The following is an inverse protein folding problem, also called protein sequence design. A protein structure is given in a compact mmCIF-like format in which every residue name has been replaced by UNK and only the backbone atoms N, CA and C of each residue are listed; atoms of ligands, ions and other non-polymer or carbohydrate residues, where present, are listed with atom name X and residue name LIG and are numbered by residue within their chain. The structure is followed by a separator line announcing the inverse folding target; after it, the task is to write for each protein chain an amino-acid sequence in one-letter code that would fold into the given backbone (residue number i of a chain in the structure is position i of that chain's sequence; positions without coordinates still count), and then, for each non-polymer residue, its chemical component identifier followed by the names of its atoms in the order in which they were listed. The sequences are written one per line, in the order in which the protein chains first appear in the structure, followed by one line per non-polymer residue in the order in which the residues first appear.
data_IF_374818037364
#
_entry.id   IF_374818037364
#
_cell.length_a   1.000
_cell.length_b   1.000
_cell.length_c   1.000
_cell.angle_alpha   90.00
_cell.angle_beta   90.00
_cell.angle_gamma   90.00
#
_symmetry.space_group_name_H-M   'P 1'
#
loop_
_entity.id
_entity.type
_entity.pdbx_description
1 polymer ?
#
# COMPACT_ATOMS: atom_id res chain seq x y z
N UNK A 1 -85.72 -25.98 15.26
CA UNK A 1 -84.37 -27.11 15.39
C UNK A 1 -83.54 -26.09 14.40
N UNK A 2 -82.65 -25.32 14.98
CA UNK A 2 -82.00 -24.49 14.34
C UNK A 2 -80.57 -24.48 14.24
N UNK A 3 -79.95 -24.97 13.49
CA UNK A 3 -78.34 -25.27 13.06
C UNK A 3 -77.59 -23.95 13.24
N UNK A 4 -76.79 -23.79 14.46
CA UNK A 4 -75.97 -22.56 14.00
C UNK A 4 -74.83 -22.91 13.58
N UNK A 5 -74.19 -22.47 12.51
CA UNK A 5 -72.47 -23.03 11.86
C UNK A 5 -71.90 -21.28 12.17
N UNK A 6 -71.38 -21.76 12.85
CA UNK A 6 -69.73 -20.97 13.73
C UNK A 6 -68.70 -21.21 12.35
N UNK A 7 -68.82 -20.07 11.64
CA UNK A 7 -67.57 -20.19 11.15
C UNK A 7 -66.30 -19.26 11.58
N UNK A 8 -65.11 -19.88 11.97
CA UNK A 8 -64.06 -19.67 12.68
C UNK A 8 -63.06 -19.30 11.43
N UNK A 9 -63.30 -17.86 11.78
CA UNK A 9 -61.93 -16.98 10.48
C UNK A 9 -60.32 -17.10 11.43
N UNK A 10 -59.42 -18.07 11.00
CA UNK A 10 -58.70 -18.19 11.23
C UNK A 10 -57.26 -17.23 10.23
N UNK A 11 -57.50 -15.79 10.91
CA UNK A 11 -56.17 -14.89 10.73
C UNK A 11 -54.54 -15.15 10.24
N UNK A 12 -54.25 -15.69 9.64
CA UNK A 12 -52.89 -16.13 9.44
C UNK A 12 -52.18 -15.00 9.19
N UNK A 13 -51.40 -14.59 10.62
CA UNK A 13 -50.79 -13.51 10.46
C UNK A 13 -49.11 -14.05 10.58
N UNK A 14 -49.28 -13.58 9.13
CA UNK A 14 -47.72 -13.71 7.94
C UNK A 14 -46.57 -12.71 8.51
N UNK A 15 -45.75 -13.43 10.04
CA UNK A 15 -44.85 -13.30 10.64
C UNK A 15 -43.30 -12.82 9.14
N UNK A 16 -43.22 -12.09 8.65
CA UNK A 16 -42.00 -11.89 7.44
C UNK A 16 -41.12 -11.90 9.07
N UNK A 17 -40.19 -12.86 8.97
CA UNK A 17 -38.97 -12.96 9.67
C UNK A 17 -38.06 -12.49 8.58
N UNK A 18 -37.89 -10.59 9.12
CA UNK A 18 -36.35 -10.47 7.97
C UNK A 18 -35.66 -10.53 8.60
N UNK A 19 -34.79 -11.47 7.77
CA UNK A 19 -33.58 -12.07 7.96
C UNK A 19 -32.70 -10.04 7.95
N UNK A 20 -32.13 -10.80 9.35
CA UNK A 20 -31.30 -9.61 9.94
C UNK A 20 -29.74 -10.14 8.99
N UNK A 21 -29.64 -9.73 8.09
CA UNK A 21 -28.27 -9.67 7.28
C UNK A 21 -27.13 -9.29 8.11
N UNK A 22 -26.64 -9.87 8.98
CA UNK A 22 -25.24 -9.60 9.97
C UNK A 22 -24.31 -9.21 8.69
N UNK A 23 -23.86 -8.01 8.75
CA UNK A 23 -22.52 -7.40 8.70
C UNK A 23 -21.68 -8.73 8.48
N UNK A 24 -21.06 -8.72 6.91
CA UNK A 24 -20.16 -10.05 7.24
C UNK A 24 -18.64 -9.66 7.70
N UNK A 25 -18.29 -10.22 8.59
CA UNK A 25 -16.91 -10.16 9.31
C UNK A 25 -15.70 -10.51 8.15
N UNK A 26 -14.95 -9.64 8.45
CA UNK A 26 -13.53 -9.27 7.17
C UNK A 26 -12.46 -8.61 8.24
N UNK A 27 -11.24 -9.72 8.72
CA UNK A 27 -10.17 -9.71 9.10
C UNK A 27 -9.20 -8.92 8.57
N UNK A 28 -8.50 -7.72 8.99
CA UNK A 28 -7.31 -6.68 8.12
C UNK A 28 -6.64 -6.27 9.19
N UNK A 29 -5.50 -6.63 8.62
CA UNK A 29 -4.11 -6.68 9.57
C UNK A 29 -3.28 -4.97 9.13
N UNK A 30 -3.47 -4.11 9.81
CA UNK A 30 -2.71 -3.22 9.66
C UNK A 30 -1.52 -3.05 10.12
N UNK A 31 -0.04 -1.95 10.09
CA UNK A 31 0.70 -1.39 10.65
C UNK A 31 -0.08 -0.35 11.22
N UNK A 32 0.10 -0.06 12.79
CA UNK A 32 -0.45 0.74 14.01
C UNK A 32 0.00 2.21 12.95
N UNK A 33 1.21 2.70 12.70
CA UNK A 33 1.27 4.00 11.88
C UNK A 33 1.60 3.47 10.46
N UNK A 34 0.61 2.84 9.91
CA UNK A 34 0.48 3.02 8.76
C UNK A 34 -0.93 3.86 8.29
N UNK A 35 -0.59 4.29 6.35
CA UNK A 35 -1.19 4.82 6.09
C UNK A 35 -2.45 4.34 5.55
N UNK A 36 -2.69 2.94 5.62
CA UNK A 36 -4.01 2.46 5.21
C UNK A 36 -5.02 2.77 6.41
N UNK A 37 -4.29 2.90 7.63
CA UNK A 37 -5.08 3.21 8.78
C UNK A 37 -5.94 4.70 8.86
N UNK A 38 -5.80 5.71 8.04
CA UNK A 38 -6.10 6.78 7.45
C UNK A 38 -7.60 6.53 6.70
N UNK A 39 -7.28 5.88 5.61
CA UNK A 39 -8.76 5.50 5.21
C UNK A 39 -9.62 4.54 5.76
N UNK A 40 -9.17 3.36 6.49
CA UNK A 40 -10.38 2.91 7.60
C UNK A 40 -11.05 3.80 8.40
N UNK A 41 -10.03 4.92 9.15
CA UNK A 41 -11.09 5.61 9.93
C UNK A 41 -12.18 6.30 8.87
N UNK A 42 -11.51 6.89 7.91
CA UNK A 42 -12.78 7.76 6.61
C UNK A 42 -13.77 6.56 6.20
N UNK A 43 -13.43 5.25 6.08
CA UNK A 43 -14.32 4.16 6.27
C UNK A 43 -15.35 4.53 7.10
N UNK A 44 -15.15 4.46 8.61
CA UNK A 44 -15.69 4.63 9.68
C UNK A 44 -16.66 5.61 9.95
N UNK A 45 -15.94 6.99 9.40
CA UNK A 45 -16.73 8.14 9.97
C UNK A 45 -17.69 8.27 8.67
N UNK A 46 -17.67 8.08 7.85
CA UNK A 46 -18.66 7.81 6.73
C UNK A 46 -19.60 6.50 6.44
N UNK A 47 -19.35 5.44 7.30
CA UNK A 47 -20.50 4.31 7.63
C UNK A 47 -20.75 3.52 6.40
N UNK A 48 -19.33 3.70 5.44
CA UNK A 48 -18.77 2.78 4.37
C UNK A 48 -18.92 1.15 4.31
N UNK A 49 -18.59 0.78 5.17
CA UNK A 49 -18.26 -0.28 5.54
C UNK A 49 -20.27 -1.12 6.16
N UNK A 50 -20.65 -0.15 6.37
CA UNK A 50 -22.00 -0.77 6.88
C UNK A 50 -22.77 -0.62 5.28
N UNK A 51 -22.29 0.46 4.56
CA UNK A 51 -22.74 0.14 3.27
C UNK A 51 -22.69 -0.62 2.41
N UNK A 52 -21.05 -1.20 2.37
CA UNK A 52 -20.48 -2.43 1.79
C UNK A 52 -20.99 -3.73 2.97
N UNK A 53 -22.10 -3.61 3.95
CA UNK A 53 -22.67 -4.82 4.39
C UNK A 53 -21.21 -5.43 5.17
N UNK A 54 -20.38 -5.02 5.58
CA UNK A 54 -19.09 -5.71 6.14
C UNK A 54 -18.68 -5.33 7.59
N UNK A 55 -18.13 -6.25 8.72
CA UNK A 55 -17.76 -5.52 9.56
C UNK A 55 -16.35 -5.80 9.97
N UNK A 56 -15.54 -4.62 9.75
CA UNK A 56 -14.29 -4.42 9.41
C UNK A 56 -13.64 -4.57 11.07
N UNK A 57 -12.57 -5.91 11.23
CA UNK A 57 -12.05 -5.98 12.30
C UNK A 57 -10.83 -5.95 11.91
N UNK A 58 -10.44 -5.01 12.85
CA UNK A 58 -9.02 -4.32 12.61
C UNK A 58 -7.84 -5.24 13.47
N UNK A 59 -7.14 -5.96 12.83
CA UNK A 59 -6.10 -6.54 13.55
C UNK A 59 -4.78 -5.68 13.57
N UNK A 60 -4.26 -4.85 14.65
CA UNK A 60 -2.68 -3.67 14.73
C UNK A 60 -2.27 -4.37 15.23
N UNK A 61 -0.80 -4.48 14.14
CA UNK A 61 0.50 -4.76 14.01
C UNK A 61 1.59 -4.44 14.29
N UNK A 62 2.76 -4.57 15.11
CA UNK A 62 3.97 -3.86 14.53
C UNK A 62 4.75 -3.60 13.70
N UNK A 63 4.74 -4.81 12.78
CA UNK A 63 5.20 -4.77 11.55
C UNK A 63 4.83 -5.29 10.73
N UNK A 64 5.38 -5.08 9.38
CA UNK A 64 5.21 -5.68 8.02
C UNK A 64 5.12 -7.37 8.36
N UNK A 65 6.31 -7.68 9.10
CA UNK A 65 6.52 -9.19 8.72
C UNK A 65 5.34 -9.81 9.93
N UNK A 66 5.12 -9.34 10.81
CA UNK A 66 3.96 -9.66 11.20
C UNK A 66 2.32 -9.43 10.66
N UNK A 67 2.26 -8.99 9.86
CA UNK A 67 1.19 -9.16 8.89
C UNK A 67 0.91 -10.46 7.98
N UNK A 68 2.24 -10.33 7.54
CA UNK A 68 2.68 -11.45 6.90
C UNK A 68 2.28 -12.99 7.59
N UNK A 69 2.54 -12.83 8.86
CA UNK A 69 2.59 -14.06 9.71
C UNK A 69 1.44 -14.34 9.83
N UNK A 70 0.24 -13.33 10.19
CA UNK A 70 -1.19 -12.81 10.59
C UNK A 70 -2.05 -13.66 9.12
N UNK A 71 -1.92 -13.30 8.15
CA UNK A 71 -2.21 -14.05 7.13
C UNK A 71 -2.03 -15.25 6.82
N UNK A 72 -0.83 -15.46 6.77
CA UNK A 72 -0.27 -17.23 6.75
C UNK A 72 -0.92 -17.74 7.64
N UNK A 73 -0.68 -17.50 8.64
CA UNK A 73 -1.69 -18.23 10.04
C UNK A 73 -3.16 -18.18 9.61
N UNK A 74 -4.02 -17.85 8.91
CA UNK A 74 -5.35 -17.51 8.98
C UNK A 74 -5.98 -16.75 9.86
N UNK A 75 -5.23 -15.52 10.51
CA UNK A 75 -5.54 -14.99 11.65
C UNK A 75 -6.11 -13.59 10.96
N UNK A 76 -6.05 -13.43 10.11
CA UNK A 76 -5.88 -11.95 8.88
C UNK A 76 -6.47 -12.85 7.71
N UNK A 77 -7.43 -12.01 6.88
CA UNK A 77 -7.87 -11.84 5.61
C UNK A 77 -7.30 -11.47 4.53
N UNK A 78 -6.97 -10.30 4.85
CA UNK A 78 -6.48 -8.73 4.04
C UNK A 78 -5.13 -8.57 5.36
N UNK A 79 -3.78 -8.50 4.06
CA UNK A 79 -3.17 -7.28 5.06
C UNK A 79 -2.36 -6.89 3.46
N UNK A 80 -2.18 -5.12 3.94
CA UNK A 80 -1.16 -4.35 3.19
C UNK A 80 0.36 -5.26 2.66
N UNK A 81 0.67 -5.28 1.77
CA UNK A 81 1.89 -5.65 1.41
C UNK A 81 2.62 -5.22 0.13
N UNK A 82 3.50 -6.12 -0.93
CA UNK A 82 3.98 -6.16 -2.22
C UNK A 82 4.00 -7.19 -2.98
N UNK A 83 3.69 -6.75 -4.45
CA UNK A 83 3.74 -7.90 -5.47
C UNK A 83 4.54 -8.87 -5.44
N UNK A 84 6.04 -8.10 -4.82
CA UNK A 84 6.94 -9.44 -5.08
C UNK A 84 7.20 -10.10 -4.15
N UNK A 85 7.09 -9.41 -2.75
CA UNK A 85 6.73 -10.85 -2.01
C UNK A 85 5.71 -11.84 -2.27
N UNK A 86 4.85 -11.30 -2.48
CA UNK A 86 3.12 -12.12 -3.36
C UNK A 86 4.25 -13.21 -3.89
N UNK A 87 4.66 -12.77 -5.28
CA UNK A 87 5.66 -13.75 -6.46
C UNK A 87 6.25 -14.88 -5.62
N UNK A 88 6.73 -13.86 -5.19
CA UNK A 88 7.77 -14.74 -3.78
C UNK A 88 7.15 -16.24 -3.39
N UNK A 89 6.42 -15.74 -2.85
CA UNK A 89 5.21 -16.87 -2.17
C UNK A 89 5.10 -18.08 -2.94
N UNK A 90 4.27 -17.32 -4.17
CA UNK A 90 3.59 -18.45 -4.72
C UNK A 90 5.29 -19.24 -5.58
N UNK A 91 5.77 -18.58 -6.11
CA UNK A 91 6.97 -19.38 -6.23
C UNK A 91 7.64 -20.36 -5.34
N UNK A 92 7.21 -20.59 -4.11
CA UNK A 92 7.32 -21.10 -3.16
C UNK A 92 6.42 -22.51 -2.59
N UNK A 93 5.48 -22.05 -3.07
CA UNK A 93 4.44 -22.73 -3.45
C UNK A 93 2.97 -22.50 -2.81
N UNK A 94 3.07 -21.29 -1.70
CA UNK A 94 1.78 -20.40 -1.08
C UNK A 94 0.83 -19.79 -2.71
N UNK A 95 -0.55 -19.70 -1.88
CA UNK A 95 -1.29 -19.54 -3.31
C UNK A 95 -2.13 -17.95 -2.83
N UNK A 96 -1.15 -17.11 -2.25
CA UNK A 96 -1.27 -15.47 -1.99
C UNK A 96 -1.84 -14.94 -3.76
N UNK A 97 -2.63 -13.88 -4.08
CA UNK A 97 -2.37 -12.82 -4.74
C UNK A 97 -3.08 -11.33 -4.63
N UNK A 98 -2.66 -10.44 -4.96
CA UNK A 98 -2.41 -8.57 -4.43
C UNK A 98 -3.97 -8.21 -5.82
N UNK A 99 -3.89 -7.34 -5.11
CA UNK A 99 -4.84 -6.12 -5.62
C UNK A 99 -4.20 -4.46 -5.61
N UNK A 100 -4.10 -3.67 -6.22
CA UNK A 100 -3.15 -2.87 -5.80
C UNK A 100 -3.94 -1.69 -4.98
N UNK A 101 -3.13 -1.49 -3.76
CA UNK A 101 -3.24 -0.07 -3.12
C UNK A 101 -2.98 1.43 -3.60
N UNK A 102 -1.15 1.50 -3.36
CA UNK A 102 -0.37 2.59 -3.59
C UNK A 102 0.62 2.41 -4.75
N UNK A 103 0.77 3.52 -5.48
CA UNK A 103 1.85 3.64 -6.22
C UNK A 103 3.01 4.54 -5.61
N UNK A 104 2.55 5.26 -4.73
CA UNK A 104 3.59 6.03 -3.91
C UNK A 104 4.63 4.96 -3.06
N UNK A 105 5.85 5.49 -3.59
CA UNK A 105 7.32 4.94 -2.84
C UNK A 105 8.06 5.63 -2.12
N UNK A 106 8.68 6.95 -2.57
CA UNK A 106 9.52 7.37 -1.71
C UNK A 106 10.45 8.66 -2.46
N UNK A 107 11.27 8.86 -2.07
CA UNK A 107 12.11 9.94 -2.94
C UNK A 107 13.72 10.12 -2.22
N UNK A 108 14.59 10.18 -3.12
CA UNK A 108 15.94 10.64 -2.42
C UNK A 108 15.19 12.54 -1.99
N UNK A 109 15.65 12.38 -1.13
CA UNK A 109 15.80 13.79 0.02
C UNK A 109 16.84 14.53 0.00
N UNK A 110 17.02 15.36 0.68
CA UNK A 110 18.34 16.68 0.66
C UNK A 110 17.63 17.86 1.03
N UNK A 111 18.26 18.62 1.78
CA UNK A 111 18.69 20.04 2.65
C UNK A 111 18.00 21.32 1.28
N UNK A 112 17.64 21.65 1.45
CA UNK A 112 16.75 22.50 -0.08
C UNK A 112 18.23 23.50 -0.52
N UNK A 113 19.28 23.83 0.48
CA UNK A 113 20.72 24.25 0.48
C UNK A 113 21.61 23.55 -0.07
N UNK A 114 21.30 22.39 -0.56
CA UNK A 114 22.48 20.81 -0.53
C UNK A 114 22.54 21.12 -2.04
N UNK A 115 24.22 21.09 -2.32
CA UNK A 115 24.57 21.04 -3.64
C UNK A 115 24.07 19.68 -4.70
N UNK A 116 23.90 18.75 -3.51
CA UNK A 116 23.45 17.64 -4.60
C UNK A 116 22.23 18.27 -5.42
N UNK A 117 21.98 18.47 -6.88
CA UNK A 117 20.90 18.22 -7.86
C UNK A 117 20.44 17.50 -8.15
N UNK A 118 21.09 16.59 -8.83
CA UNK A 118 21.13 14.94 -9.69
C UNK A 118 21.49 13.57 -8.40
N UNK A 119 21.07 12.52 -8.90
CA UNK A 119 21.42 11.51 -8.60
C UNK A 119 22.88 10.75 -8.37
N UNK A 120 23.35 11.58 -9.52
CA UNK A 120 24.85 11.25 -9.99
C UNK A 120 25.97 12.06 -8.55
N UNK A 121 24.87 13.08 -8.47
CA UNK A 121 25.44 13.87 -6.97
C UNK A 121 25.85 13.21 -5.68
N UNK A 122 25.62 12.21 -5.95
CA UNK A 122 25.13 11.05 -4.23
C UNK A 122 26.42 11.05 -4.24
N UNK A 123 27.80 10.37 -5.43
CA UNK A 123 29.13 9.59 -5.40
C UNK A 123 29.45 10.78 -4.12
N UNK A 124 30.07 9.75 -3.34
CA UNK A 124 31.16 10.61 -2.51
C UNK A 124 30.19 11.13 -1.29
N UNK A 125 29.14 11.02 -0.96
CA UNK A 125 27.73 11.20 -0.09
C UNK A 125 27.55 10.61 0.92
N UNK A 126 27.29 11.01 2.00
CA UNK A 126 26.49 9.69 3.16
C UNK A 126 24.85 9.82 3.16
N UNK A 127 24.29 8.91 2.32
CA UNK A 127 23.63 8.46 1.73
C UNK A 127 22.51 7.71 2.81
N UNK A 128 21.48 8.03 3.34
CA UNK A 128 20.71 7.06 4.53
C UNK A 128 19.58 6.59 3.92
N UNK A 129 19.71 5.35 4.04
CA UNK A 129 18.64 4.00 3.20
C UNK A 129 17.75 3.29 3.93
N UNK A 130 16.29 3.77 4.07
CA UNK A 130 14.86 3.42 4.48
C UNK A 130 14.98 1.98 4.61
N UNK A 131 14.51 1.04 5.47
CA UNK A 131 14.40 -0.55 5.39
C UNK A 131 15.91 -0.85 5.33
N UNK A 132 16.40 -1.54 4.02
CA UNK A 132 17.85 -2.35 4.33
C UNK A 132 18.15 -2.48 3.10
N UNK A 133 19.36 -3.26 2.76
CA UNK A 133 20.22 -3.78 1.43
C UNK A 133 19.44 -4.30 0.53
N UNK A 134 18.03 -4.80 0.76
CA UNK A 134 17.10 -5.20 -0.35
C UNK A 134 15.79 -4.62 -0.24
N UNK A 135 15.61 -3.33 0.29
CA UNK A 135 14.90 -2.73 0.03
C UNK A 135 14.37 -2.29 -1.32
N UNK A 136 13.10 -2.21 -1.94
CA UNK A 136 12.79 -2.09 -2.98
C UNK A 136 13.35 -0.72 -3.51
N UNK A 137 12.97 0.30 -3.26
CA UNK A 137 13.25 1.59 -3.57
C UNK A 137 14.27 1.73 -3.43
N UNK A 138 15.15 1.18 -2.92
CA UNK A 138 17.11 1.37 -3.16
C UNK A 138 17.19 0.42 -4.43
N UNK A 139 16.86 -0.86 -4.42
CA UNK A 139 17.35 -1.64 -5.68
C UNK A 139 16.49 -0.95 -6.90
N UNK A 140 15.56 0.01 -7.16
CA UNK A 140 14.86 0.38 -7.99
C UNK A 140 16.33 1.64 -8.40
N UNK A 141 16.32 2.20 -7.37
CA UNK A 141 17.63 3.33 -7.62
C UNK A 141 18.59 2.53 -8.16
N UNK A 142 19.06 1.73 -7.43
CA UNK A 142 20.76 1.07 -8.27
C UNK A 142 20.60 0.54 -9.46
N UNK A 143 19.24 0.26 -9.66
CA UNK A 143 19.35 -0.51 -10.91
C UNK A 143 19.23 0.69 -12.32
N UNK A 144 18.65 1.90 -12.07
CA UNK A 144 18.30 3.06 -12.29
C UNK A 144 19.89 3.72 -13.09
N UNK A 145 20.72 3.95 -11.49
CA UNK A 145 22.25 4.07 -11.58
C UNK A 145 22.86 3.50 -12.38
N UNK A 146 22.93 2.25 -12.05
CA UNK A 146 23.34 1.65 -13.08
C UNK A 146 23.59 1.42 -14.76
N UNK A 147 22.67 1.62 -15.00
CA UNK A 147 22.18 2.28 -16.71
C UNK A 147 23.26 3.40 -16.90
N UNK A 148 23.45 4.42 -16.12
CA UNK A 148 24.26 5.40 -16.05
C UNK A 148 25.53 5.24 -15.94
N UNK A 149 26.37 3.89 -15.65
CA UNK A 149 27.94 3.63 -14.98
C UNK A 149 28.16 3.85 -13.85
N UNK A 150 26.81 4.34 -12.60
CA UNK A 150 27.14 4.25 -11.20
C UNK A 150 26.96 3.44 -10.97
N UNK A 151 27.65 2.96 -9.57
CA UNK A 151 27.81 1.94 -8.66
C UNK A 151 27.99 2.66 -7.44
N UNK A 152 26.37 3.57 -6.82
CA UNK A 152 26.49 3.96 -5.61
C UNK A 152 26.54 2.82 -4.41
N UNK A 153 26.89 2.45 -4.68
CA UNK A 153 27.29 0.85 -2.85
C UNK A 153 28.65 1.16 -3.28
N UNK A 154 29.30 1.06 -3.80
CA UNK A 154 31.00 1.95 -4.02
C UNK A 154 31.29 2.53 -3.61
N UNK A 155 30.14 3.78 -4.43
CA UNK A 155 30.65 5.57 -4.52
C UNK A 155 30.25 5.99 -3.65
N UNK A 156 29.33 6.05 -2.49
CA UNK A 156 28.78 6.78 -1.45
C UNK A 156 28.89 5.79 -0.62
N UNK A 157 29.00 6.79 0.94
CA UNK A 157 28.48 6.26 2.65
C UNK A 157 27.37 5.83 2.86
N UNK A 158 26.60 4.13 2.66
CA UNK A 158 25.54 4.06 2.70
C UNK A 158 24.96 3.74 4.59
N UNK A 159 24.15 3.94 4.71
CA UNK A 159 23.32 3.88 6.08
C UNK A 159 21.75 3.09 5.81
N UNK A 160 21.98 2.24 6.65
CA UNK A 160 21.18 1.58 6.35
C UNK A 160 20.27 1.84 7.78
N UNK A 161 18.77 1.64 7.80
CA UNK A 161 18.18 1.88 9.25
C UNK A 161 16.14 2.08 9.04
N UNK A 162 15.43 2.76 10.08
CA UNK A 162 14.49 2.57 10.07
C UNK A 162 14.40 4.19 9.85
N UNK A 163 12.90 4.57 9.18
CA UNK A 163 12.46 5.49 8.28
C UNK A 163 12.37 6.68 9.08
N UNK A 164 11.81 6.83 10.04
CA UNK A 164 11.61 7.66 11.69
C UNK A 164 13.34 8.35 11.73
N UNK A 165 14.10 7.15 12.10
CA UNK A 165 16.09 7.26 12.60
C UNK A 165 16.41 8.36 11.86
N UNK A 166 16.08 7.92 9.87
CA UNK A 166 17.13 8.23 9.29
C UNK A 166 16.30 9.68 8.75
N UNK A 167 14.94 9.84 8.81
CA UNK A 167 14.96 10.93 8.76
C UNK A 167 15.24 12.09 9.67
N UNK A 168 15.16 11.83 11.33
CA UNK A 168 15.95 12.72 12.11
C UNK A 168 17.49 12.77 11.78
N UNK A 169 17.88 11.78 11.43
CA UNK A 169 19.43 11.79 11.39
C UNK A 169 19.64 13.08 9.91
N UNK A 170 19.15 13.03 8.73
CA UNK A 170 19.10 13.71 7.40
C UNK A 170 18.34 15.27 8.14
N UNK A 171 17.98 15.01 9.04
CA UNK A 171 17.44 16.46 9.23
C UNK A 171 18.01 17.02 10.42
N UNK A 172 19.18 16.31 11.45
CA UNK A 172 20.12 17.14 12.19
C UNK A 172 21.65 17.33 11.04
N UNK A 173 21.45 16.67 9.72
CA UNK A 173 22.80 17.15 9.07
C UNK A 173 23.67 16.16 9.35
N UNK A 174 23.54 14.98 9.86
CA UNK A 174 24.47 13.71 9.93
C UNK A 174 24.92 12.85 8.72
N UNK A 175 23.36 13.01 7.62
CA UNK A 175 23.65 12.49 6.24
C UNK A 175 23.35 13.85 5.48
N UNK A 176 24.11 13.53 4.52
CA UNK A 176 23.79 14.30 2.99
C UNK A 176 22.40 13.96 2.40
N UNK A 177 22.27 13.25 2.44
CA UNK A 177 20.65 12.69 1.61
C UNK A 177 20.09 11.46 2.28
N UNK A 178 18.85 11.32 1.83
CA UNK A 178 18.36 10.03 2.23
C UNK A 178 17.22 9.60 1.04
N UNK A 179 16.98 8.36 0.90
CA UNK A 179 16.39 7.30 0.29
C UNK A 179 15.43 7.41 1.17
N UNK A 180 13.85 7.46 1.42
CA UNK A 180 13.18 7.47 2.64
C UNK A 180 11.44 7.22 2.11
N UNK A 181 10.85 6.41 2.99
CA UNK A 181 9.29 6.59 2.26
C UNK A 181 8.54 7.03 2.08
N UNK A 182 7.35 7.41 1.21
CA UNK A 182 6.37 8.68 0.74
C UNK A 182 6.62 9.81 2.07
N UNK A 183 5.73 8.80 3.00
CA UNK A 183 5.57 10.08 4.40
C UNK A 183 6.04 10.64 4.88
N UNK A 184 7.44 9.75 5.12
CA UNK A 184 8.52 10.91 5.51
C UNK A 184 9.28 11.83 4.66
N UNK A 185 9.50 11.40 3.36
CA UNK A 185 9.71 12.32 2.79
C UNK A 185 8.68 13.86 2.61
N UNK A 186 7.61 13.14 2.53
CA UNK A 186 6.57 14.53 2.90
C UNK A 186 6.83 15.62 3.93
N UNK A 187 7.14 14.40 5.02
CA UNK A 187 7.52 15.57 5.86
C UNK A 187 8.69 16.10 6.30
N UNK A 188 9.43 15.71 5.63
CA UNK A 188 10.98 16.36 4.77
C UNK A 188 10.49 17.70 4.49
N UNK A 189 9.87 17.31 3.05
CA UNK A 189 9.28 18.95 2.36
C UNK A 189 9.05 19.60 2.98
N UNK A 190 7.98 19.65 3.93
CA UNK A 190 7.12 19.91 4.77
C UNK A 190 8.16 21.30 5.78
N UNK A 191 9.67 20.78 6.03
CA UNK A 191 10.68 21.62 6.23
C UNK A 191 11.67 21.92 5.67
N UNK A 192 11.37 22.10 4.64
CA UNK A 192 12.14 22.68 3.65
C UNK A 192 13.47 21.65 2.90
N UNK A 193 13.40 20.49 2.89
CA UNK A 193 13.68 19.67 1.78
C UNK A 193 13.40 19.63 0.51
N UNK A 194 13.92 19.48 -0.22
CA UNK A 194 13.77 18.97 -1.70
C UNK A 194 14.01 17.44 -2.24
N UNK A 195 13.12 17.36 -3.10
CA UNK A 195 13.23 16.29 -3.89
C UNK A 195 14.11 16.18 -5.05
N UNK A 196 15.24 15.50 -4.58
CA UNK A 196 16.29 15.31 -6.28
C UNK A 196 15.22 14.08 -7.47
N UNK A 197 14.80 12.74 -6.42
CA UNK A 197 14.06 12.29 -7.38
C UNK A 197 12.99 11.33 -6.43
N UNK A 198 11.81 11.41 -7.30
CA UNK A 198 10.82 10.32 -6.69
C UNK A 198 11.41 9.10 -7.23
N UNK A 199 10.96 7.92 -6.49
CA UNK A 199 11.53 6.58 -6.86
C UNK A 199 10.22 5.82 -8.29
N UNK A 200 9.13 6.55 -8.05
CA UNK A 200 7.97 6.12 -8.80
C UNK A 200 8.34 6.99 -10.46
N UNK A 201 9.41 8.18 -10.39
CA UNK A 201 9.78 8.56 -11.48
C UNK A 201 10.94 7.98 -12.41
N UNK A 202 11.32 7.05 -11.67
CA UNK A 202 12.57 6.12 -12.34
C UNK A 202 11.74 4.86 -13.13
N UNK A 203 10.06 4.52 -12.65
CA UNK A 203 9.79 3.76 -13.27
C UNK A 203 9.64 3.15 -14.62
N UNK A 204 9.33 4.27 -15.17
CA UNK A 204 8.80 4.85 -16.63
C UNK A 204 10.92 4.14 -17.41
N UNK A 205 12.18 4.95 -16.60
CA UNK A 205 13.24 5.02 -17.27
C UNK A 205 13.85 3.50 -17.14
N UNK A 206 12.67 2.54 -16.30
CA UNK A 206 13.41 1.11 -15.95
C UNK A 206 13.10 0.31 -17.15
N UNK A 207 11.57 1.20 -17.78
CA UNK A 207 11.08 0.16 -18.70
C UNK A 207 9.07 0.06 -18.63
N UNK A 208 8.91 0.52 -17.14
CA UNK A 208 7.63 0.37 -17.15
C UNK A 208 7.05 1.35 -18.29
N UNK A 209 5.39 1.66 -18.11
CA UNK A 209 4.70 2.64 -18.84
C UNK A 209 4.43 3.27 -18.23
N UNK A 210 4.38 3.19 -16.62
CA UNK A 210 3.81 4.34 -15.98
C UNK A 210 4.09 4.18 -14.21
N UNK A 211 3.82 5.01 -13.39
CA UNK A 211 3.50 4.90 -12.28
C UNK A 211 2.99 3.61 -11.93
N UNK A 212 3.44 2.57 -11.30
CA UNK A 212 3.02 1.26 -10.84
C UNK A 212 3.19 0.74 -9.34
N UNK A 213 1.85 0.77 -8.95
CA UNK A 213 1.49 0.49 -7.39
C UNK A 213 2.43 -1.34 -6.72
N UNK A 214 3.02 -0.70 -6.22
CA UNK A 214 3.93 -1.51 -5.73
C UNK A 214 3.31 -2.30 -4.04
N UNK A 215 2.43 -1.72 -3.99
CA UNK A 215 2.05 -2.07 -2.33
C UNK A 215 0.32 -2.21 -2.62
N UNK A 216 -0.31 -3.42 -2.67
CA UNK A 216 -1.41 -3.49 -2.37
C UNK A 216 -2.07 -4.55 -1.34
N UNK A 217 -3.06 -5.06 -1.35
CA UNK A 217 -4.14 -5.67 -0.13
C UNK A 217 -3.62 -6.92 -0.86
N UNK A 218 -3.24 -8.14 -0.20
CA UNK A 218 -2.94 -9.28 -0.45
C UNK A 218 -3.96 -10.05 0.71
N UNK A 219 -4.24 -11.30 0.10
CA UNK A 219 -4.98 -12.15 0.53
C UNK A 219 -4.28 -13.86 -0.06
N UNK A 220 -5.15 -14.86 0.56
CA UNK A 220 -5.16 -16.22 -0.07
C UNK A 220 -6.04 -16.21 -1.33
N UNK A 221 -5.87 -16.65 -2.38
CA UNK A 221 -6.45 -16.81 -3.48
C UNK A 221 -7.55 -18.04 -2.95
N UNK A 222 -7.40 -19.15 -2.68
CA UNK A 222 -8.59 -20.15 -2.10
C UNK A 222 -9.40 -19.39 -1.35
N UNK A 223 -9.48 -18.34 -0.51
CA UNK A 223 -10.57 -17.99 0.57
C UNK A 223 -10.96 -16.67 -0.28
N UNK A 224 -10.16 -16.05 -1.68
CA UNK A 224 -10.79 -14.86 -2.31
C UNK A 224 -11.25 -15.28 -3.66
N UNK A 225 -11.28 -16.59 -3.94
CA UNK A 225 -12.44 -17.28 -4.70
C UNK A 225 -13.93 -18.04 -4.11
N UNK A 226 -13.71 -18.52 -3.12
CA UNK A 226 -14.30 -18.39 -2.06
C UNK A 226 -15.14 -17.17 -1.62
N UNK A 227 -14.73 -16.03 -1.39
CA UNK A 227 -15.42 -14.76 -1.48
C UNK A 227 -15.37 -13.33 -2.15
N UNK A 228 -15.76 -14.09 -3.56
CA UNK A 228 -15.12 -13.16 -4.27
C UNK A 228 -16.13 -11.40 -4.38
N UNK A 229 -17.88 -11.63 -3.83
CA UNK A 229 -18.35 -10.55 -3.45
C UNK A 229 -17.83 -9.77 -2.62
N UNK A 230 -17.24 -10.53 -1.19
CA UNK A 230 -16.95 -9.37 0.00
C UNK A 230 -15.50 -8.95 -0.70
N UNK A 231 -14.68 -9.35 -1.57
CA UNK A 231 -13.74 -8.81 -2.05
C UNK A 231 -14.33 -7.74 -2.96
N UNK A 232 -14.88 -7.91 -3.83
CA UNK A 232 -15.74 -6.88 -4.38
C UNK A 232 -15.86 -5.85 -3.60
N UNK A 233 -17.16 -6.01 -2.61
CA UNK A 233 -17.30 -5.20 -1.99
C UNK A 233 -16.14 -3.83 -1.01
N UNK A 234 -15.01 -5.09 -0.28
CA UNK A 234 -14.07 -4.50 0.44
C UNK A 234 -13.44 -3.43 -0.80
N UNK A 235 -12.86 -3.51 -2.24
CA UNK A 235 -12.64 -2.94 -2.99
C UNK A 235 -12.93 -1.71 -3.25
N UNK A 236 -14.78 -2.12 -3.51
CA UNK A 236 -15.61 -0.85 -4.02
C UNK A 236 -15.19 0.02 -2.26
N UNK A 237 -15.58 -0.29 -1.00
CA UNK A 237 -15.48 0.76 0.13
C UNK A 237 -14.12 1.41 0.05
N UNK A 238 -13.51 0.62 -0.26
CA UNK A 238 -11.59 1.39 -0.26
C UNK A 238 -11.40 2.38 -1.17
N UNK A 239 -12.07 1.92 -2.56
CA UNK A 239 -12.05 2.99 -3.71
C UNK A 239 -12.36 4.67 -3.42
N UNK A 240 -14.23 4.27 -2.21
CA UNK A 240 -14.85 5.11 -1.81
C UNK A 240 -14.10 6.01 -0.80
N UNK A 241 -13.05 5.34 -0.05
CA UNK A 241 -12.61 6.36 0.64
C UNK A 241 -11.43 7.55 0.72
N UNK A 242 -10.60 6.25 -0.85
CA UNK A 242 -9.49 7.15 -1.65
C UNK A 242 -10.39 7.98 -2.28
N UNK A 243 -11.56 8.18 -2.76
CA UNK A 243 -12.16 9.35 -3.48
C UNK A 243 -12.53 10.42 -2.55
N UNK A 244 -12.95 10.20 -1.40
CA UNK A 244 -13.20 11.18 -0.71
C UNK A 244 -12.04 11.93 -0.28
N UNK A 245 -10.66 11.10 0.90
CA UNK A 245 -9.44 11.70 0.33
C UNK A 245 -8.70 12.33 -1.13
N UNK A 246 -9.54 12.03 -2.08
CA UNK A 246 -8.72 12.82 -3.61
C UNK A 246 -9.29 13.99 -3.28
N UNK A 247 -10.24 14.34 -2.74
CA UNK A 247 -11.48 15.35 -3.38
C UNK A 247 -11.31 16.64 -2.27
N UNK A 248 -11.88 16.01 -1.11
CA UNK A 248 -12.06 16.73 0.44
C UNK A 248 -10.55 16.84 1.28
N UNK A 249 -10.58 18.29 1.06
CA UNK A 249 -9.13 18.84 1.81
C UNK A 249 -9.89 18.54 3.99
N UNK A 250 -11.23 18.86 3.70
CA UNK A 250 -11.61 19.06 5.44
C UNK A 250 -11.79 17.47 5.81
N UNK A 251 -11.60 16.31 5.12
CA UNK A 251 -11.56 14.76 5.31
C UNK A 251 -10.31 14.89 6.62
N UNK A 252 -8.89 15.59 5.35
CA UNK A 252 -7.25 15.29 5.86
C UNK A 252 -7.33 16.13 7.21
N UNK A 253 -8.25 17.37 7.73
CA UNK A 253 -8.07 18.19 8.87
C UNK A 253 -9.05 17.14 10.51
N UNK A 254 -9.67 16.18 9.41
CA UNK A 254 -10.72 15.27 10.74
C UNK A 254 -9.85 14.31 11.20
N UNK A 255 -8.92 13.66 9.60
CA UNK A 255 -7.79 12.85 10.44
C UNK A 255 -6.38 13.30 10.77
N UNK A 256 -6.19 14.18 10.96
CA UNK A 256 -5.12 15.04 11.38
C UNK A 256 -4.52 14.29 12.25
N UNK A 257 -4.90 13.96 13.57
CA UNK A 257 -4.37 13.43 14.72
C UNK A 257 -3.78 11.61 14.69
N UNK A 258 -4.87 11.18 13.21
CA UNK A 258 -4.37 10.18 13.19
C UNK A 258 -2.99 9.86 12.05
N UNK A 259 -2.96 10.90 11.70
CA UNK A 259 -1.66 11.54 9.92
C UNK A 259 -0.35 11.05 11.09
N UNK A 260 -0.18 11.69 12.34
CA UNK A 260 1.17 12.14 13.04
C UNK A 260 1.86 13.55 12.73
N UNK A 261 1.11 14.10 11.90
CA UNK A 261 1.13 15.37 11.40
C UNK A 261 1.55 16.21 12.56
N UNK A 262 2.33 16.87 12.65
CA UNK A 262 2.75 17.66 13.78
C UNK A 262 2.33 19.47 13.55
N UNK A 263 2.24 19.59 12.23
CA UNK A 263 1.46 21.18 11.76
C UNK A 263 0.90 21.18 10.33
N UNK A 264 -0.24 21.95 10.07
CA UNK A 264 -0.78 22.00 8.89
C UNK A 264 0.09 22.15 7.65
N UNK A 265 1.63 22.12 7.77
CA UNK A 265 2.32 22.47 6.53
C UNK A 265 2.22 20.67 6.08
N UNK A 266 2.86 20.21 6.94
CA UNK A 266 3.42 18.52 7.32
C UNK A 266 1.87 17.74 6.66
N UNK A 267 0.65 18.08 7.41
CA UNK A 267 -0.27 17.45 7.14
C UNK A 267 -0.96 17.71 5.52
N UNK A 268 -0.69 18.67 4.67
CA UNK A 268 -0.90 19.45 3.37
C UNK A 268 0.25 18.32 2.98
N UNK A 269 1.58 18.06 3.62
CA UNK A 269 2.64 17.40 2.34
C UNK A 269 2.05 16.17 1.96
N UNK A 270 1.80 15.58 3.08
CA UNK A 270 0.98 13.91 3.85
C UNK A 270 -0.38 13.81 2.33
N UNK A 271 -1.07 14.92 2.55
CA UNK A 271 -2.36 14.60 1.42
C UNK A 271 -1.94 14.62 0.49
N UNK A 272 -0.83 15.72 -0.39
CA UNK A 272 -0.81 16.10 -1.44
C UNK A 272 -0.02 14.73 -2.19
N UNK A 273 0.50 14.02 -1.55
CA UNK A 273 1.76 13.10 -1.76
C UNK A 273 0.96 11.68 -1.51
N UNK A 274 -0.03 11.62 -0.46
CA UNK A 274 -0.88 10.44 -0.63
C UNK A 274 -2.01 10.58 -1.82
N UNK A 275 -2.64 11.94 -2.92
CA UNK A 275 -3.49 12.02 -3.77
C UNK A 275 -2.81 11.22 -4.94
N UNK A 276 -1.46 11.68 -5.27
CA UNK A 276 -0.39 11.26 -5.83
C UNK A 276 -0.52 9.85 -6.08
N UNK A 277 -0.54 8.96 -4.90
CA UNK A 277 -0.27 7.49 -5.07
C UNK A 277 -0.98 6.62 -4.92
N UNK A 278 -2.62 7.47 -5.56
CA UNK A 278 -3.98 6.61 -5.48
C UNK A 278 -3.59 6.07 -7.03
N UNK A 279 -3.82 4.74 -7.12
CA UNK A 279 -3.63 4.04 -7.92
C UNK A 279 -4.90 4.24 -9.00
N UNK A 280 -4.71 4.25 -10.52
CA UNK A 280 -5.76 4.51 -11.30
C UNK A 280 -5.61 3.94 -12.84
N UNK A 281 -4.74 3.23 -12.61
CA UNK A 281 -4.22 2.55 -13.97
C UNK A 281 -5.35 0.64 -14.10
N UNK A 282 -5.43 0.50 -14.98
CA UNK A 282 -6.42 -0.78 -15.22
C UNK A 282 -5.25 -2.10 -14.69
N UNK A 283 -5.69 -3.22 -13.80
CA UNK A 283 -5.03 -4.13 -13.35
C UNK A 283 -4.16 -4.43 -14.80
N UNK A 284 -4.26 -4.91 -15.48
CA UNK A 284 -3.68 -5.66 -16.51
C UNK A 284 -2.33 -4.78 -17.26
N UNK A 285 -2.44 -3.45 -16.97
CA UNK A 285 -1.49 -2.64 -17.03
C UNK A 285 -0.06 -2.13 -15.64
N UNK A 286 -1.02 -2.15 -14.57
CA UNK A 286 -0.62 -2.82 -13.31
C UNK A 286 0.67 -3.88 -13.71
N UNK A 287 -0.10 -5.34 -13.87
CA UNK A 287 0.69 -6.63 -14.14
C UNK A 287 2.14 -6.39 -14.85
N UNK A 288 1.33 -5.55 -16.59
CA UNK A 288 2.29 -5.66 -17.59
C UNK A 288 3.75 -4.74 -17.18
N UNK A 289 3.51 -3.77 -16.14
CA UNK A 289 4.56 -2.96 -16.18
C UNK A 289 5.59 -3.63 -14.71
N UNK A 290 4.59 -4.47 -13.80
CA UNK A 290 5.36 -5.25 -12.47
C UNK A 290 6.20 -6.35 -13.11
N UNK A 291 5.68 -6.81 -14.30
CA UNK A 291 6.45 -7.67 -14.71
C UNK A 291 8.09 -7.76 -15.38
N UNK A 292 7.59 -6.40 -16.02
CA UNK A 292 9.29 -5.59 -16.31
C UNK A 292 10.21 -5.60 -15.07
N UNK A 293 9.69 -4.30 -14.19
CA UNK A 293 9.97 -4.54 -13.06
C UNK A 293 10.87 -5.43 -12.27
N UNK A 294 10.05 -6.64 -12.20
CA UNK A 294 10.85 -7.98 -11.37
C UNK A 294 11.58 -8.15 -12.13
N UNK A 295 11.59 -8.19 -13.23
CA UNK A 295 13.03 -8.70 -14.05
C UNK A 295 14.11 -7.50 -13.41
N UNK A 296 13.90 -6.21 -13.54
CA UNK A 296 14.74 -5.21 -12.97
C UNK A 296 15.15 -5.68 -11.19
N UNK A 297 14.31 -5.75 -10.49
CA UNK A 297 14.65 -6.18 -9.31
C UNK A 297 14.99 -7.13 -8.96
N UNK A 298 14.88 -8.67 -10.14
CA UNK A 298 16.04 -9.62 -9.85
C UNK A 298 16.97 -9.97 -10.22
N UNK A 299 17.30 -9.20 -11.31
CA UNK A 299 18.93 -8.68 -11.74
C UNK A 299 19.75 -7.74 -10.75
N UNK A 300 19.24 -7.08 -9.83
CA UNK A 300 19.64 -6.06 -8.91
C UNK A 300 20.05 -7.25 -7.20
N UNK A 301 18.51 -7.57 -7.29
CA UNK A 301 18.73 -8.28 -5.65
C UNK A 301 18.67 -9.84 -5.86
N UNK A 302 18.95 -10.60 -6.82
CA UNK A 302 19.40 -12.02 -6.76
C UNK A 302 18.19 -12.94 -6.19
N UNK A 303 18.28 -13.64 -6.24
CA UNK A 303 17.71 -14.91 -5.22
C UNK A 303 17.32 -14.60 -3.81
N UNK A 304 17.63 -13.91 -3.67
CA UNK A 304 17.39 -13.30 -1.99
C UNK A 304 16.01 -12.66 -1.76
N UNK A 305 15.80 -11.90 -2.94
CA UNK A 305 14.38 -10.86 -2.94
C UNK A 305 13.58 -11.21 -3.43
N UNK A 306 13.45 -12.26 -5.24
CA UNK A 306 12.54 -12.84 -5.98
C UNK A 306 12.47 -14.19 -5.48
N UNK A 307 13.16 -15.23 -4.68
CA UNK A 307 13.07 -16.73 -4.42
C UNK A 307 13.47 -17.30 -5.66
N UNK A 308 12.93 -18.69 -6.00
CA UNK A 308 13.50 -18.97 -6.98
C UNK A 308 12.85 -19.06 -8.23
N UNK A 309 11.85 -18.22 -8.58
CA UNK A 309 11.27 -17.91 -9.92
C UNK A 309 11.26 -16.89 -10.82
N UNK A 310 12.24 -17.38 -12.05
CA UNK A 310 12.50 -16.18 -12.56
C UNK A 310 11.94 -14.80 -12.95
N UNK A 311 10.24 -15.21 -13.57
CA UNK A 311 9.41 -14.29 -13.76
C UNK A 311 8.68 -14.01 -12.49
N UNK A 312 7.90 -13.08 -12.89
CA UNK A 312 6.36 -12.91 -11.69
C UNK A 312 5.87 -13.71 -12.41
N UNK A 313 5.16 -14.53 -11.14
CA UNK A 313 3.73 -15.69 -11.37
C UNK A 313 3.04 -14.85 -11.87
N UNK A 314 2.03 -15.92 -12.47
CA UNK A 314 1.12 -15.34 -13.18
C UNK A 314 -0.09 -15.35 -12.74
N UNK A 315 -0.44 -15.51 -11.05
CA UNK A 315 -1.34 -15.36 -10.70
C UNK A 315 -0.89 -14.63 -8.98
N UNK A 316 0.13 -13.90 -9.30
CA UNK A 316 0.17 -12.42 -8.43
C UNK A 316 -0.76 -11.77 -8.44
N UNK A 317 -1.40 -11.15 -9.53
CA UNK A 317 -2.27 -9.83 -9.43
C UNK A 317 -3.84 -10.74 -9.86
N UNK A 318 -4.66 -10.20 -8.51
CA UNK A 318 -6.16 -10.72 -8.63
C UNK A 318 -7.21 -9.53 -9.72
N UNK A 319 -7.72 -10.19 -10.79
CA UNK A 319 -8.29 -9.94 -11.66
C UNK A 319 -9.97 -10.00 -11.52
N UNK A 320 -10.72 -10.68 -10.49
CA UNK A 320 -12.14 -10.68 -10.55
C UNK A 320 -12.78 -9.98 -9.92
N UNK A 321 -11.93 -8.38 -10.61
CA UNK A 321 -13.09 -7.34 -9.77
C UNK A 321 -13.53 -7.03 -10.69
N UNK A 322 -14.98 -6.84 -11.62
CA UNK A 322 -15.38 -5.91 -12.72
C UNK A 322 -14.96 -4.61 -12.44
N UNK A 323 -14.12 -3.86 -13.94
CA UNK A 323 -13.89 -2.66 -14.03
C UNK A 323 -12.42 -2.35 -13.40
N UNK A 324 -11.91 -3.30 -12.92
CA UNK A 324 -10.44 -2.75 -12.16
C UNK A 324 -8.98 -2.51 -12.99
#
# INVERSE_FOLDING_TARGET
MKLFIRMLLATIVSVSLGTCCSAEALRVAVQKTGTFAWELAVIRAHGLDKQANLSVEVLELASPEAGKIALRAGNADIVVSDWLWVSRERGLGAKLTFYPYSSALGAVMVPASSPIQTLADLRGRKLAVAGGPIDKSWLLLLAWLKKSGIDLKSEATIAYGAPPLLAAKTLSGEMDATLNYWNFCAGLEAKGFRRVAGIEDLLPKLGAKGRTAMIGYVFDEKWANANQDKIARFIAMTRAAKEILSTSDAEWEKIAPLTGAPDAATLRAYRDRYREGIPRRPIADEEADARILYRVLADIGGRELVGPAPELDSGTFYHAIPGG
#
